data_IF_627069868842
#
_entry.id   IF_627069868842
#
_cell.length_a   1.000
_cell.length_b   1.000
_cell.length_c   1.000
_cell.angle_alpha   90.00
_cell.angle_beta   90.00
_cell.angle_gamma   90.00
#
_symmetry.space_group_name_H-M   'P 1'
#
loop_
_entity.id
_entity.type
_entity.pdbx_description
1 polymer ?
#
# COMPACT_ATOMS: atom_id res chain seq x y z
N UNK A 1 15.06 -2.61 -11.36
CA UNK A 1 13.54 -1.81 -10.66
C UNK A 1 12.60 -3.01 -11.00
N UNK A 2 11.66 -3.45 -10.59
CA UNK A 2 10.57 -4.73 -10.40
C UNK A 2 9.36 -3.56 -10.74
N UNK A 3 8.55 -3.32 -11.32
CA UNK A 3 7.12 -2.70 -10.48
C UNK A 3 5.99 -3.09 -11.97
N UNK A 4 5.07 -3.80 -11.17
CA UNK A 4 3.39 -4.00 -12.38
C UNK A 4 2.77 -3.80 -11.55
N UNK A 5 1.34 -2.97 -12.50
CA UNK A 5 0.75 -2.35 -11.85
C UNK A 5 -0.61 -2.36 -12.56
N UNK A 6 -1.68 -2.88 -11.23
CA UNK A 6 -2.71 -2.78 -12.11
C UNK A 6 -4.03 -2.20 -11.42
N UNK A 7 -3.98 -0.51 -11.38
CA UNK A 7 -4.83 -0.11 -10.43
C UNK A 7 -6.40 0.24 -10.47
N UNK A 8 -7.23 -0.73 -10.21
CA UNK A 8 -8.04 -0.88 -10.40
C UNK A 8 -8.97 -0.34 -8.91
N UNK A 9 -9.54 0.86 -9.09
CA UNK A 9 -10.13 1.26 -7.61
C UNK A 9 -11.31 2.12 -8.41
N UNK A 10 -12.49 2.39 -6.82
CA UNK A 10 -13.49 2.97 -6.93
C UNK A 10 -13.18 4.48 -7.04
N UNK A 11 -14.42 5.61 -7.90
CA UNK A 11 -14.18 6.72 -7.74
C UNK A 11 -13.84 7.54 -6.26
N UNK A 12 -14.03 6.75 -5.55
CA UNK A 12 -14.39 7.38 -3.99
C UNK A 12 -13.14 7.50 -3.58
N UNK A 13 -11.96 7.18 -4.08
CA UNK A 13 -10.86 6.46 -3.44
C UNK A 13 -10.25 7.63 -3.84
N UNK A 14 -8.92 8.18 -3.00
CA UNK A 14 -7.91 9.43 -2.07
C UNK A 14 -6.40 9.11 -2.53
N UNK A 15 -5.86 9.92 -3.37
CA UNK A 15 -4.18 9.42 -3.45
C UNK A 15 -4.14 10.91 -3.15
N UNK A 16 -3.04 10.81 -2.14
CA UNK A 16 -2.58 12.28 -1.92
C UNK A 16 -1.04 12.43 -1.70
N UNK A 17 -0.10 13.13 -2.30
CA UNK A 17 1.26 13.03 -1.89
C UNK A 17 1.95 14.45 -0.65
N UNK A 18 2.97 14.32 -0.23
CA UNK A 18 3.53 15.19 0.01
C UNK A 18 5.11 15.66 -0.40
N UNK A 19 5.34 17.20 -0.18
CA UNK A 19 6.13 17.66 -0.69
C UNK A 19 7.32 18.03 0.79
N UNK A 20 8.10 17.40 0.72
CA UNK A 20 8.29 17.47 2.19
C UNK A 20 9.30 18.98 2.82
N UNK A 21 9.48 19.12 3.82
CA UNK A 21 10.52 20.35 3.59
C UNK A 21 11.89 20.00 4.06
N UNK A 22 12.85 21.07 3.75
CA UNK A 22 14.23 20.64 4.33
C UNK A 22 14.43 20.46 5.52
N UNK A 23 13.58 20.69 6.91
CA UNK A 23 13.80 20.09 8.22
C UNK A 23 13.20 18.85 8.47
N UNK A 24 12.12 18.30 7.55
CA UNK A 24 10.92 17.56 7.69
C UNK A 24 12.06 16.31 7.10
N UNK A 25 12.91 16.40 6.52
CA UNK A 25 14.04 15.49 5.81
C UNK A 25 14.82 14.62 6.92
N UNK A 26 15.10 15.51 8.18
CA UNK A 26 16.10 15.34 9.53
C UNK A 26 15.44 14.46 10.06
N UNK A 27 14.08 13.94 10.26
CA UNK A 27 13.02 13.72 11.22
C UNK A 27 13.36 12.51 10.88
N UNK A 28 13.06 11.14 12.13
CA UNK A 28 13.41 9.66 12.39
C UNK A 28 12.48 9.31 10.89
N UNK A 29 11.27 9.68 10.87
CA UNK A 29 10.44 9.49 9.27
C UNK A 29 9.65 10.39 8.95
N UNK A 30 9.13 10.17 8.11
CA UNK A 30 8.37 11.37 7.22
C UNK A 30 7.49 11.15 6.53
N UNK A 31 6.38 11.60 6.20
CA UNK A 31 5.09 11.04 5.16
C UNK A 31 5.12 11.57 3.90
N UNK A 32 5.40 10.52 3.06
CA UNK A 32 5.41 10.27 1.51
C UNK A 32 4.28 10.57 0.60
N UNK A 33 3.40 9.87 0.81
CA UNK A 33 2.43 9.86 0.14
C UNK A 33 1.33 8.83 1.17
N UNK A 34 0.14 9.22 0.53
CA UNK A 34 -0.47 8.32 1.81
C UNK A 34 -2.11 8.22 0.65
N UNK A 35 -3.17 7.34 0.68
CA UNK A 35 -4.57 7.26 -0.10
C UNK A 35 -5.23 6.32 0.90
N UNK A 36 -6.75 6.33 1.05
CA UNK A 36 -7.68 5.93 0.82
C UNK A 36 -8.28 5.01 -0.63
N UNK A 37 -7.73 3.73 -0.69
CA UNK A 37 -7.97 2.88 -1.74
C UNK A 37 -9.68 2.04 -1.54
N UNK A 38 -10.13 1.97 -2.72
CA UNK A 38 -11.96 1.09 -2.51
C UNK A 38 -11.02 -0.08 -3.94
N UNK A 39 -10.40 -1.03 -2.96
CA UNK A 39 -9.31 -1.30 -4.79
C UNK A 39 -10.78 -2.60 -5.08
N UNK A 40 -11.19 -2.43 -6.38
CA UNK A 40 -12.30 -3.40 -6.93
C UNK A 40 -11.24 -4.80 -7.37
N UNK A 41 -12.12 -6.40 -8.01
CA UNK A 41 -11.39 -6.60 -8.36
C UNK A 41 -10.44 -7.19 -8.94
N UNK A 42 -9.50 -7.80 -9.33
CA UNK A 42 -8.16 -7.82 -10.30
C UNK A 42 -7.29 -6.62 -9.81
N UNK A 43 -7.49 -5.95 -9.03
CA UNK A 43 -6.71 -4.72 -7.91
C UNK A 43 -5.15 -5.37 -8.08
N UNK A 44 -3.93 -4.79 -8.66
CA UNK A 44 -2.60 -5.68 -8.41
C UNK A 44 -1.35 -4.67 -8.15
N UNK A 45 -0.71 -4.65 -7.82
CA UNK A 45 0.72 -3.74 -7.10
C UNK A 45 1.77 -4.64 -7.00
N UNK A 46 2.78 -4.53 -7.89
CA UNK A 46 4.27 -5.50 -7.43
C UNK A 46 5.49 -4.69 -7.96
N UNK A 47 6.30 -4.57 -6.70
CA UNK A 47 7.27 -3.18 -6.65
C UNK A 47 8.76 -4.29 -5.77
N UNK A 48 9.75 -3.57 -5.88
CA UNK A 48 10.94 -3.95 -5.27
C UNK A 48 11.74 -2.78 -5.36
N UNK A 49 12.64 -2.72 -4.71
CA UNK A 49 14.12 -1.35 -4.74
C UNK A 49 13.29 -0.15 -4.53
N UNK A 50 12.21 -0.02 -3.74
CA UNK A 50 12.12 1.47 -3.41
C UNK A 50 12.32 1.71 -1.71
N UNK A 51 13.10 2.80 -1.55
CA UNK A 51 13.26 3.03 -0.38
C UNK A 51 12.70 3.37 0.71
N UNK A 52 11.52 3.28 0.94
CA UNK A 52 10.56 3.86 1.75
C UNK A 52 9.55 2.78 2.76
N UNK A 53 8.66 2.75 3.12
CA UNK A 53 7.94 1.69 4.07
C UNK A 53 6.20 2.19 3.72
N UNK A 54 5.81 0.42 3.76
CA UNK A 54 4.37 0.96 3.28
C UNK A 54 3.47 0.28 4.83
N UNK A 55 2.63 1.21 4.70
CA UNK A 55 1.53 1.00 6.73
C UNK A 55 0.16 0.75 5.54
N UNK A 56 -0.10 -0.56 5.42
CA UNK A 56 -1.97 -0.61 5.19
C UNK A 56 -2.70 -0.14 6.65
N UNK A 57 -3.95 -0.57 6.37
CA UNK A 57 -4.98 -0.52 6.92
C UNK A 57 -5.67 -0.73 6.75
N UNK A 58 -6.50 -1.98 6.74
CA UNK A 58 -7.41 -1.82 6.43
C UNK A 58 -8.90 -2.32 7.34
N UNK A 59 -10.02 -1.66 6.30
CA UNK A 59 -11.15 -1.36 7.14
C UNK A 59 -12.51 -2.57 6.58
N UNK A 60 -12.47 -2.74 5.31
CA UNK A 60 -13.44 -3.27 4.91
C UNK A 60 -12.78 -4.64 3.76
N UNK A 61 -13.20 -5.36 3.66
CA UNK A 61 -13.16 -6.50 2.48
C UNK A 61 -11.63 -7.06 2.74
N UNK A 62 -10.90 -7.57 1.85
CA UNK A 62 -9.50 -8.42 2.32
C UNK A 62 -8.70 -8.26 1.42
N UNK A 63 -7.52 -7.79 1.59
CA UNK A 63 -6.46 -8.15 0.94
C UNK A 63 -5.61 -9.02 0.85
N UNK A 64 -4.85 -9.63 -0.57
CA UNK A 64 -3.85 -10.15 -0.34
C UNK A 64 -2.48 -9.64 -0.69
N UNK A 65 -1.51 -10.07 0.14
CA UNK A 65 0.13 -9.29 0.30
C UNK A 65 1.00 -10.37 -0.34
N UNK A 66 1.69 -10.59 -0.63
CA UNK A 66 2.82 -11.59 -1.06
C UNK A 66 4.22 -10.59 -0.65
N UNK A 67 4.70 -11.06 0.44
CA UNK A 67 6.23 -9.84 0.92
C UNK A 67 7.47 -10.73 1.26
N UNK A 68 8.34 -10.68 0.14
CA UNK A 68 9.43 -11.60 0.35
C UNK A 68 9.20 -13.07 0.27
N UNK A 69 8.36 -13.30 -0.23
CA UNK A 69 8.18 -14.51 -0.73
C UNK A 69 7.16 -15.56 0.30
N UNK A 70 6.36 -14.92 0.99
CA UNK A 70 5.09 -15.39 2.05
C UNK A 70 4.26 -14.57 1.38
N UNK A 71 3.26 -15.43 1.82
CA UNK A 71 1.64 -14.95 1.26
C UNK A 71 1.30 -14.37 3.05
N UNK A 72 0.57 -13.30 3.05
CA UNK A 72 -0.38 -12.94 4.01
C UNK A 72 -2.31 -12.35 3.83
N UNK A 73 -3.05 -12.74 4.52
CA UNK A 73 -4.48 -11.96 4.12
C UNK A 73 -3.89 -10.77 5.38
N UNK A 74 -4.52 -9.49 4.49
CA UNK A 74 -5.20 -8.26 5.19
C UNK A 74 -6.60 -8.42 5.54
N UNK A 75 -6.67 -8.44 6.73
CA UNK A 75 -8.37 -8.49 7.13
C UNK A 75 -8.91 -7.35 7.66
N UNK A 76 -9.95 -7.22 7.98
CA UNK A 76 -10.27 -6.26 8.29
C UNK A 76 -10.03 -5.31 9.69
N UNK A 77 -9.75 -4.36 9.89
CA UNK A 77 -8.99 -4.02 11.10
C UNK A 77 -8.18 -4.33 12.15
N UNK A 78 -7.10 -4.52 10.70
CA UNK A 78 -5.55 -5.33 10.84
C UNK A 78 -4.51 -4.01 9.93
N UNK A 79 -3.66 -4.14 10.39
CA UNK A 79 -2.53 -3.17 10.35
C UNK A 79 -1.28 -4.19 9.75
N UNK A 80 -0.58 -3.95 8.79
CA UNK A 80 0.98 -4.20 8.42
C UNK A 80 1.51 -3.28 7.43
N UNK A 81 2.82 -3.46 8.06
CA UNK A 81 4.11 -2.66 7.63
C UNK A 81 5.14 -3.58 6.83
N UNK A 82 5.27 -2.84 5.85
CA UNK A 82 6.40 -3.74 4.74
C UNK A 82 7.31 -2.76 4.65
N UNK A 83 8.61 -3.12 4.43
CA UNK A 83 9.97 -2.39 3.83
C UNK A 83 9.85 -2.57 2.29
N UNK A 84 9.52 -1.51 1.66
CA UNK A 84 9.49 -1.32 -0.11
C UNK A 84 10.52 -2.13 -0.93
N UNK A 85 12.22 -1.95 0.05
CA UNK A 85 13.16 -2.30 -0.49
C UNK A 85 13.24 -3.94 -0.81
N UNK A 86 12.18 -5.19 -0.11
CA UNK A 86 11.83 -6.28 -0.55
C UNK A 86 11.44 -6.24 -1.10
N UNK A 87 11.22 -7.27 -2.59
CA UNK A 87 10.08 -7.90 -3.34
C UNK A 87 8.82 -7.76 -2.39
N UNK A 88 7.62 -7.38 -3.30
CA UNK A 88 6.31 -7.41 -2.90
C UNK A 88 5.11 -6.92 -3.48
N UNK A 89 4.02 -7.49 -3.59
CA UNK A 89 2.97 -7.44 -4.45
C UNK A 89 1.46 -7.59 -2.96
N UNK A 90 0.63 -6.70 -3.43
CA UNK A 90 -0.41 -6.67 -2.87
C UNK A 90 -1.17 -6.56 -4.12
N UNK A 91 -2.31 -7.40 -3.66
CA UNK A 91 -4.32 -7.24 -4.84
C UNK A 91 -5.46 -7.47 -3.80
N UNK A 92 -6.12 -7.73 -5.00
CA UNK A 92 -7.83 -8.08 -4.51
C UNK A 92 -8.10 -9.14 -5.47
N UNK A 93 -7.72 -10.05 -4.55
CA UNK A 93 -8.41 -11.98 -5.37
C UNK A 93 -10.24 -11.79 -5.48
N UNK A 94 -10.95 -11.30 -4.24
CA UNK A 94 -11.87 -11.16 -4.07
C UNK A 94 -12.42 -10.43 -5.08
N UNK A 95 -14.44 -10.74 -5.45
CA UNK A 95 -15.48 -9.79 -6.18
C UNK A 95 -15.70 -8.51 -4.93
N UNK A 96 -15.57 -8.72 -3.95
CA UNK A 96 -15.76 -7.32 -2.33
C UNK A 96 -14.90 -6.78 -3.01
N UNK A 97 -15.24 -5.45 -2.74
CA UNK A 97 -13.71 -4.34 -2.86
C UNK A 97 -13.54 -4.64 -1.67
N UNK A 98 -11.98 -4.20 -1.43
CA UNK A 98 -10.50 -3.75 -0.73
C UNK A 98 -10.42 -2.49 -0.09
N UNK A 99 -11.41 -2.20 1.04
CA UNK A 99 -11.36 -0.94 1.23
C UNK A 99 -10.06 -0.63 2.27
N UNK A 100 -9.20 -0.10 2.08
CA UNK A 100 -8.01 0.13 2.68
C UNK A 100 -7.34 1.56 2.90
N UNK A 101 -6.57 2.24 4.19
CA UNK A 101 -5.58 3.58 3.91
C UNK A 101 -4.27 2.85 3.74
N UNK A 102 -3.71 3.60 3.04
CA UNK A 102 -2.28 3.50 2.73
C UNK A 102 -1.27 4.24 3.05
N UNK A 103 -0.10 4.31 3.35
CA UNK A 103 0.60 5.35 3.96
C UNK A 103 2.39 4.72 3.53
N UNK A 104 3.15 5.90 2.48
CA UNK A 104 3.97 5.66 2.36
C UNK A 104 5.05 6.38 3.17
N UNK A 105 6.07 6.02 3.74
CA UNK A 105 6.69 6.63 5.01
C UNK A 105 7.92 6.79 4.70
N UNK A 106 9.23 7.46 5.15
CA UNK A 106 10.46 7.00 5.30
C UNK A 106 11.13 7.41 6.37
#
# INVERSE_FOLDING_TARGET
MFESLNVIIAPASVWRTTTPLSYTLELPFYLLEWGHFVALEKYYTARENSNRYLLFYTVSGQGHIRYNGKDYTLAPNTVAIINCNAPHQYENLSKDPWNFYWFHYN
#
